data_IF_628388659225
#
_entry.id   IF_628388659225
#
_cell.length_a   1.000
_cell.length_b   1.000
_cell.length_c   1.000
_cell.angle_alpha   90.00
_cell.angle_beta   90.00
_cell.angle_gamma   90.00
#
_symmetry.space_group_name_H-M   'P 1'
#
loop_
_entity.id
_entity.type
_entity.pdbx_description
1 polymer ?
#
# COMPACT_ATOMS: atom_id res chain seq x y z
N UNK A 1 -20.53 -36.66 -47.41
CA UNK A 1 -21.38 -36.85 -47.05
C UNK A 1 -21.22 -35.62 -45.55
N UNK A 2 -22.47 -34.70 -45.61
CA UNK A 2 -23.62 -34.41 -45.41
C UNK A 2 -24.07 -34.97 -44.19
N UNK A 3 -24.41 -34.02 -43.08
CA UNK A 3 -25.05 -33.14 -43.12
C UNK A 3 -24.79 -32.00 -41.86
N UNK A 4 -25.07 -31.22 -41.51
CA UNK A 4 -25.94 -30.19 -41.54
C UNK A 4 -26.81 -29.81 -40.84
N UNK A 5 -26.99 -29.47 -39.42
CA UNK A 5 -28.43 -28.75 -39.60
C UNK A 5 -27.65 -27.23 -38.28
N UNK A 6 -28.43 -26.19 -37.84
CA UNK A 6 -27.95 -25.32 -37.31
C UNK A 6 -29.23 -24.54 -36.32
N UNK A 7 -28.50 -23.77 -35.31
CA UNK A 7 -29.37 -22.94 -34.16
C UNK A 7 -30.63 -22.30 -34.44
N UNK A 8 -31.01 -21.91 -33.22
CA UNK A 8 -32.33 -20.69 -33.30
C UNK A 8 -32.08 -19.55 -33.08
N UNK A 9 -32.53 -18.66 -33.47
CA UNK A 9 -32.16 -17.40 -33.55
C UNK A 9 -33.39 -17.25 -32.33
N UNK A 10 -33.60 -16.18 -31.27
CA UNK A 10 -34.34 -15.68 -30.79
C UNK A 10 -33.91 -13.88 -30.31
N UNK A 11 -34.91 -13.16 -31.41
CA UNK A 11 -34.64 -11.64 -31.69
C UNK A 11 -35.81 -11.34 -30.61
N UNK A 12 -35.67 -10.34 -29.97
CA UNK A 12 -36.30 -9.63 -28.82
C UNK A 12 -36.38 -8.46 -28.39
N UNK A 13 -37.13 -7.38 -29.30
CA UNK A 13 -37.01 -6.09 -29.64
C UNK A 13 -38.33 -5.24 -28.65
N UNK A 14 -37.45 -4.24 -28.41
CA UNK A 14 -38.20 -2.78 -27.73
C UNK A 14 -39.51 -2.59 -27.01
N UNK A 15 -39.26 -1.92 -25.31
CA UNK A 15 -40.64 -1.06 -25.65
C UNK A 15 -40.06 -0.16 -24.45
N UNK A 16 -39.71 1.02 -24.72
CA UNK A 16 -39.47 2.53 -23.11
C UNK A 16 -41.57 2.88 -23.48
N UNK A 17 -41.51 3.37 -22.44
CA UNK A 17 -42.37 4.11 -22.45
C UNK A 17 -41.65 5.47 -21.45
N UNK A 18 -41.04 6.77 -21.41
CA UNK A 18 -41.87 7.84 -22.05
C UNK A 18 -42.51 8.77 -20.92
N UNK A 19 -42.25 10.01 -20.61
CA UNK A 19 -42.44 10.80 -19.43
C UNK A 19 -43.92 11.38 -20.04
N UNK A 20 -44.48 12.17 -18.54
CA UNK A 20 -45.12 13.17 -19.67
C UNK A 20 -44.63 14.71 -18.17
N UNK A 21 -44.89 15.44 -19.63
CA UNK A 21 -44.67 16.84 -19.57
C UNK A 21 -45.98 17.75 -18.89
N UNK A 22 -46.12 18.82 -18.19
CA UNK A 22 -47.02 20.20 -17.83
C UNK A 22 -46.96 20.26 -16.89
N UNK A 23 -46.42 22.20 -16.51
CA UNK A 23 -47.11 23.12 -17.16
C UNK A 23 -48.28 23.66 -15.65
N UNK A 24 -48.06 24.69 -15.80
CA UNK A 24 -47.84 26.24 -15.57
C UNK A 24 -48.79 26.93 -14.40
N UNK A 25 -47.99 28.52 -14.03
CA UNK A 25 -48.83 29.08 -12.85
C UNK A 25 -49.35 29.18 -11.91
N UNK A 26 -49.38 29.75 -11.08
CA UNK A 26 -49.78 31.43 -11.09
C UNK A 26 -48.74 32.66 -9.84
N UNK A 27 -48.73 33.27 -10.21
CA UNK A 27 -47.99 34.74 -9.72
C UNK A 27 -49.25 35.28 -8.53
N UNK A 28 -49.29 36.41 -7.92
CA UNK A 28 -49.89 37.45 -7.07
C UNK A 28 -50.65 37.26 -6.19
N UNK A 29 -51.23 38.04 -4.97
CA UNK A 29 -50.75 39.04 -4.14
C UNK A 29 -50.52 39.15 -3.00
N UNK A 30 -50.03 39.78 -2.19
CA UNK A 30 -49.73 40.87 -1.14
C UNK A 30 -51.49 40.73 -0.07
N UNK A 31 -51.36 40.48 0.88
CA UNK A 31 -52.30 41.56 2.18
C UNK A 31 -51.93 41.49 3.93
N UNK A 32 -51.18 42.13 4.53
CA UNK A 32 -50.95 42.38 5.74
C UNK A 32 -51.94 42.10 6.44
N UNK A 33 -51.15 41.87 7.98
CA UNK A 33 -51.44 41.78 9.46
C UNK A 33 -50.78 42.19 10.17
N UNK A 34 -49.70 43.09 10.18
CA UNK A 34 -49.16 43.43 11.51
C UNK A 34 -50.17 43.22 13.00
N UNK A 35 -49.91 41.79 13.88
CA UNK A 35 -49.61 42.10 14.95
C UNK A 35 -48.45 42.02 16.04
N UNK A 36 -48.08 43.49 16.75
CA UNK A 36 -46.75 43.70 17.97
C UNK A 36 -46.94 42.11 18.71
N UNK A 37 -46.50 41.97 19.02
CA UNK A 37 -46.14 40.92 20.36
C UNK A 37 -44.61 40.92 20.64
N UNK A 38 -45.05 41.56 22.15
CA UNK A 38 -43.61 41.84 22.94
C UNK A 38 -43.55 40.79 23.81
N UNK A 39 -42.60 40.07 23.21
CA UNK A 39 -41.91 39.16 24.20
C UNK A 39 -40.22 39.17 24.25
N UNK A 40 -39.82 39.47 24.97
CA UNK A 40 -38.38 39.77 25.26
C UNK A 40 -37.88 38.44 25.80
N UNK A 41 -36.64 37.79 24.94
CA UNK A 41 -35.81 36.73 24.84
C UNK A 41 -34.80 36.90 25.84
N UNK A 42 -35.04 35.50 26.58
CA UNK A 42 -34.27 35.67 27.93
C UNK A 42 -32.82 35.79 27.38
N UNK A 43 -31.49 35.87 28.56
CA UNK A 43 -30.10 35.65 27.54
C UNK A 43 -29.56 34.40 27.36
N UNK A 44 -28.65 34.86 26.51
CA UNK A 44 -28.59 33.52 25.60
C UNK A 44 -28.02 32.15 26.76
N UNK A 45 -28.17 31.33 26.86
CA UNK A 45 -27.62 30.39 27.58
C UNK A 45 -26.02 30.31 27.28
N UNK A 46 -24.69 30.32 28.48
CA UNK A 46 -23.41 30.11 27.97
C UNK A 46 -23.79 28.87 28.29
N UNK A 47 -23.47 28.33 27.06
CA UNK A 47 -22.99 27.00 26.68
C UNK A 47 -22.26 26.74 27.55
N UNK A 48 -21.61 26.14 29.21
CA UNK A 48 -20.69 25.50 29.43
C UNK A 48 -20.68 24.53 28.86
N UNK A 49 -19.44 24.46 27.80
CA UNK A 49 -18.74 23.01 27.52
C UNK A 49 -18.36 22.57 28.67
N UNK A 50 -18.96 20.94 28.93
CA UNK A 50 -18.44 20.86 30.35
C UNK A 50 -16.80 20.18 30.08
N UNK A 51 -16.18 20.56 31.17
CA UNK A 51 -14.46 20.51 30.85
C UNK A 51 -14.36 19.08 30.50
N UNK A 52 -15.30 18.14 30.86
CA UNK A 52 -14.92 16.76 30.57
C UNK A 52 -14.69 16.71 28.83
N UNK A 53 -15.02 18.06 27.91
CA UNK A 53 -14.97 17.86 26.53
C UNK A 53 -13.50 17.98 26.06
N UNK A 54 -12.82 18.83 27.07
CA UNK A 54 -11.77 19.53 27.22
C UNK A 54 -10.35 18.64 27.55
N UNK A 55 -10.68 17.49 28.79
CA UNK A 55 -10.14 16.48 29.04
C UNK A 55 -9.64 15.56 27.97
N UNK A 56 -10.50 15.35 27.20
CA UNK A 56 -10.57 14.17 26.48
C UNK A 56 -9.61 14.61 24.66
N UNK A 57 -9.22 16.59 24.84
CA UNK A 57 -8.95 17.14 24.25
C UNK A 57 -7.46 17.19 24.53
N UNK A 58 -7.18 16.99 25.56
CA UNK A 58 -5.76 17.06 26.36
C UNK A 58 -4.82 15.41 26.26
N UNK A 59 -4.30 15.68 24.95
CA UNK A 59 -3.39 14.72 24.23
C UNK A 59 -2.03 15.26 25.11
N UNK A 60 -1.62 13.86 24.58
CA UNK A 60 0.30 14.05 25.38
C UNK A 60 0.54 15.36 24.89
N UNK A 61 0.89 16.19 25.54
CA UNK A 61 1.28 17.29 25.68
C UNK A 61 2.94 17.66 25.41
N UNK A 62 3.61 16.10 26.30
CA UNK A 62 5.33 15.45 25.64
C UNK A 62 5.45 14.86 24.53
N UNK A 63 4.51 14.14 24.43
CA UNK A 63 4.76 13.88 22.99
C UNK A 63 4.65 15.04 21.98
N UNK A 64 4.04 15.66 22.02
CA UNK A 64 3.43 16.41 20.91
C UNK A 64 4.43 17.94 21.13
N UNK A 65 5.16 18.45 22.08
CA UNK A 65 6.28 18.72 22.32
C UNK A 65 7.77 18.17 21.52
N UNK A 66 7.56 16.51 22.01
CA UNK A 66 8.52 15.84 21.72
C UNK A 66 9.13 16.00 19.88
N UNK A 67 7.64 15.70 19.24
CA UNK A 67 7.30 15.84 17.55
C UNK A 67 7.53 17.38 17.28
N UNK A 68 7.11 17.99 17.92
CA UNK A 68 7.16 19.12 16.90
C UNK A 68 8.77 20.05 17.50
N UNK A 69 9.37 19.34 18.61
CA UNK A 69 10.90 19.68 18.59
C UNK A 69 11.52 18.95 17.12
N UNK A 70 10.85 17.62 16.87
CA UNK A 70 11.72 17.25 15.46
C UNK A 70 11.36 17.59 14.12
N UNK A 71 10.38 18.13 14.44
CA UNK A 71 9.74 18.74 13.57
C UNK A 71 10.77 20.10 12.65
N UNK A 72 10.93 20.71 14.49
CA UNK A 72 11.88 21.60 13.75
C UNK A 72 13.14 21.41 13.67
N UNK A 73 14.08 20.48 14.35
CA UNK A 73 14.89 19.73 13.59
C UNK A 73 15.01 19.43 11.97
N UNK A 74 14.00 18.62 11.47
CA UNK A 74 13.69 18.41 9.84
C UNK A 74 13.72 20.00 9.57
N UNK A 75 13.03 21.22 9.69
CA UNK A 75 12.70 22.58 9.19
C UNK A 75 14.02 22.65 9.04
N UNK A 76 15.04 23.20 10.12
CA UNK A 76 16.67 23.19 10.42
C UNK A 76 17.51 22.39 9.74
N UNK A 77 17.37 21.17 9.35
CA UNK A 77 18.06 20.20 8.46
C UNK A 77 19.00 19.48 9.99
N UNK A 78 18.24 19.86 11.07
CA UNK A 78 19.40 19.23 12.08
C UNK A 78 18.78 17.68 12.23
N UNK A 79 19.99 16.90 12.71
CA UNK A 79 19.38 15.33 12.66
C UNK A 79 18.56 15.06 13.85
N UNK A 80 17.51 13.94 14.01
CA UNK A 80 16.55 13.33 14.66
C UNK A 80 16.32 12.02 15.03
N UNK A 81 15.61 11.29 15.70
CA UNK A 81 15.58 10.15 15.37
C UNK A 81 14.06 9.79 15.64
N UNK A 82 13.69 8.69 14.95
CA UNK A 82 12.17 7.94 14.88
C UNK A 82 12.17 6.56 15.97
N UNK A 83 11.40 6.72 16.41
CA UNK A 83 10.83 5.64 17.57
C UNK A 83 10.17 4.73 16.75
N UNK A 84 8.82 5.06 16.21
CA UNK A 84 8.26 3.80 15.17
C UNK A 84 7.48 4.30 14.27
N UNK A 85 6.64 3.84 13.18
CA UNK A 85 5.95 4.58 12.15
C UNK A 85 5.03 5.12 12.41
N UNK A 86 4.11 4.73 13.71
CA UNK A 86 3.55 5.49 14.65
C UNK A 86 3.51 6.84 14.75
N UNK A 87 4.85 7.09 15.01
CA UNK A 87 5.48 8.58 15.23
C UNK A 87 5.96 8.72 14.32
N UNK A 88 6.37 8.40 12.71
CA UNK A 88 6.13 8.82 11.76
C UNK A 88 5.06 9.79 11.56
N UNK A 89 3.83 8.24 11.24
CA UNK A 89 2.71 9.18 10.92
C UNK A 89 1.87 9.95 11.97
N UNK A 90 1.90 10.39 13.03
CA UNK A 90 2.38 11.80 14.25
C UNK A 90 2.51 12.99 13.73
N UNK A 91 4.01 12.64 13.14
CA UNK A 91 5.16 13.81 12.67
C UNK A 91 4.68 14.16 11.45
N UNK A 92 4.23 13.38 10.66
CA UNK A 92 3.61 13.76 8.90
C UNK A 92 2.61 14.76 9.20
N UNK A 93 1.60 14.33 10.36
CA UNK A 93 0.31 14.94 10.91
C UNK A 93 0.79 16.51 11.26
N UNK A 94 1.59 16.41 11.83
CA UNK A 94 1.79 17.74 12.38
C UNK A 94 2.90 18.60 11.25
N UNK A 95 3.52 18.21 10.47
CA UNK A 95 4.15 18.79 9.04
C UNK A 95 2.79 19.13 8.35
N UNK A 96 2.04 18.16 8.36
CA UNK A 96 0.33 18.91 7.24
C UNK A 96 -0.18 19.92 8.00
N UNK A 97 -0.29 20.05 9.26
CA UNK A 97 -1.07 21.16 10.29
C UNK A 97 -0.29 21.98 9.72
N UNK A 98 1.67 22.71 9.68
CA UNK A 98 2.31 23.07 9.86
C UNK A 98 2.50 23.85 8.17
N UNK A 99 2.55 22.82 7.10
CA UNK A 99 2.59 23.52 5.76
C UNK A 99 4.57 23.11 5.82
N UNK A 100 4.35 21.55 6.59
CA UNK A 100 5.85 21.62 6.46
C UNK A 100 6.48 20.21 6.01
N UNK A 101 5.32 19.59 5.41
CA UNK A 101 5.92 18.02 4.82
C UNK A 101 7.23 17.96 3.51
N UNK A 102 6.89 19.13 2.83
CA UNK A 102 8.73 19.05 2.23
C UNK A 102 9.81 19.71 2.89
N UNK A 103 9.81 20.21 3.86
CA UNK A 103 10.84 19.96 4.74
C UNK A 103 11.03 18.75 5.09
N UNK A 104 9.64 18.09 5.92
CA UNK A 104 10.15 16.73 6.57
C UNK A 104 10.67 15.53 5.39
N UNK A 105 9.86 15.68 4.31
CA UNK A 105 10.34 14.43 3.34
C UNK A 105 11.76 14.57 2.56
N UNK A 106 12.07 15.98 2.78
CA UNK A 106 13.85 16.04 2.40
C UNK A 106 15.29 15.45 3.57
N UNK A 107 13.84 15.82 4.73
CA UNK A 107 14.82 14.87 6.36
C UNK A 107 14.81 14.03 6.72
N UNK A 108 13.38 13.38 6.48
CA UNK A 108 13.35 11.98 6.80
C UNK A 108 14.13 10.37 6.72
N UNK A 109 14.66 11.02 5.23
CA UNK A 109 15.69 9.57 4.74
C UNK A 109 16.83 9.05 5.80
N UNK A 110 17.67 9.89 6.68
CA UNK A 110 18.62 9.87 7.54
C UNK A 110 18.41 8.63 8.43
N UNK A 111 16.93 9.27 9.40
CA UNK A 111 16.61 8.75 10.47
C UNK A 111 15.80 7.25 10.09
N UNK A 112 14.88 7.34 8.68
CA UNK A 112 14.99 6.00 8.28
C UNK A 112 15.85 4.70 8.21
N UNK A 113 17.33 5.53 7.91
CA UNK A 113 18.25 4.34 7.74
C UNK A 113 18.50 3.95 9.47
N UNK A 114 18.45 4.55 10.07
CA UNK A 114 19.00 4.80 11.73
C UNK A 114 17.66 3.56 12.44
N UNK A 115 16.60 4.13 12.34
CA UNK A 115 15.74 3.31 12.91
C UNK A 115 15.71 1.81 11.86
N UNK A 116 15.24 0.88 12.67
CA UNK A 116 14.98 -0.59 12.03
C UNK A 116 13.16 -0.44 12.15
N UNK A 117 13.05 0.05 11.18
CA UNK A 117 11.40 -0.18 11.08
C UNK A 117 11.15 -1.28 10.45
N UNK A 118 10.32 -2.28 11.39
CA UNK A 118 9.42 -3.22 10.71
C UNK A 118 8.36 -2.92 9.85
N UNK A 119 8.66 -2.95 8.71
CA UNK A 119 7.94 -1.95 7.29
C UNK A 119 6.59 -3.33 7.60
N UNK A 120 6.35 -4.42 8.16
CA UNK A 120 5.49 -5.18 8.28
C UNK A 120 4.24 -4.85 9.09
N UNK A 121 5.08 -4.08 10.09
CA UNK A 121 3.33 -3.75 10.91
C UNK A 121 2.70 -2.74 10.70
N UNK A 122 2.54 -2.25 10.04
CA UNK A 122 1.72 -1.20 9.08
C UNK A 122 2.15 -0.81 8.10
N UNK A 123 2.18 -1.81 7.26
CA UNK A 123 2.54 -1.37 5.17
C UNK A 123 1.47 -0.27 4.68
N UNK A 124 0.12 -0.49 4.94
CA UNK A 124 -0.63 0.40 4.77
C UNK A 124 -0.63 1.88 4.66
N UNK A 125 -0.40 1.66 6.49
CA UNK A 125 -0.49 3.54 6.88
C UNK A 125 1.22 3.80 6.57
N UNK A 126 2.03 3.08 6.31
CA UNK A 126 3.43 3.42 5.56
C UNK A 126 3.35 3.69 3.99
N UNK A 127 2.66 3.04 3.33
CA UNK A 127 1.95 3.32 2.02
C UNK A 127 1.25 5.13 2.42
N UNK A 128 0.07 5.49 2.92
CA UNK A 128 -0.44 6.49 3.07
C UNK A 128 0.76 7.78 3.39
N UNK A 129 1.62 7.42 4.43
CA UNK A 129 3.01 8.28 5.08
C UNK A 129 3.69 8.71 4.17
N UNK A 130 3.89 7.35 3.04
CA UNK A 130 5.05 7.93 2.18
C UNK A 130 4.49 8.69 0.71
N UNK A 131 2.94 8.71 0.55
CA UNK A 131 1.82 9.20 -0.32
C UNK A 131 1.90 10.86 0.04
N UNK A 132 2.03 11.08 1.55
CA UNK A 132 1.23 12.59 2.07
C UNK A 132 3.42 12.74 1.77
N UNK A 133 3.98 12.51 2.40
CA UNK A 133 5.51 13.13 2.26
C UNK A 133 5.74 13.30 0.64
N UNK A 134 5.27 12.51 -0.36
CA UNK A 134 5.26 11.76 -1.51
C UNK A 134 7.27 11.91 -1.56
N UNK A 135 7.45 10.66 -0.38
CA UNK A 135 8.61 10.38 -0.50
C UNK A 135 8.67 8.72 -1.08
N UNK A 136 9.73 9.02 -2.42
CA UNK A 136 9.77 8.11 -3.35
C UNK A 136 10.28 6.51 -2.58
N UNK A 137 11.50 6.43 -2.13
CA UNK A 137 12.26 5.26 -1.25
C UNK A 137 11.20 4.69 -0.58
N UNK A 138 10.50 5.72 0.12
CA UNK A 138 9.37 4.52 1.23
C UNK A 138 8.49 4.77 0.97
N UNK A 139 7.91 4.97 -0.33
CA UNK A 139 6.40 4.25 -0.94
C UNK A 139 7.34 3.12 -1.64
N UNK A 140 7.85 2.83 -2.07
CA UNK A 140 8.72 2.16 -3.52
C UNK A 140 8.85 0.89 -1.96
N UNK A 141 9.63 0.72 -1.01
CA UNK A 141 9.97 0.61 0.08
C UNK A 141 8.72 -0.90 0.57
N UNK A 142 7.50 0.23 1.10
CA UNK A 142 5.91 -0.48 1.31
C UNK A 142 5.59 -1.50 0.47
N UNK A 143 5.40 -0.33 -0.90
CA UNK A 143 4.19 -1.01 -1.86
C UNK A 143 5.43 -2.29 -2.45
N UNK A 144 6.81 -2.57 -2.52
CA UNK A 144 7.59 -3.62 -2.87
C UNK A 144 6.94 -4.59 -1.59
N UNK A 145 7.19 -4.39 -0.38
CA UNK A 145 6.94 -5.34 0.30
C UNK A 145 5.70 -5.78 0.50
N UNK A 146 4.74 -4.90 0.24
CA UNK A 146 2.92 -5.13 0.45
C UNK A 146 2.92 -6.14 -1.26
N UNK A 147 3.55 -5.93 -2.16
CA UNK A 147 3.98 -6.59 -3.74
C UNK A 147 3.75 -8.11 -3.21
N UNK A 148 5.16 -8.12 -2.34
CA UNK A 148 5.89 -8.85 -2.16
C UNK A 148 5.53 -9.81 -1.47
N UNK A 149 4.29 -9.85 -0.51
CA UNK A 149 3.39 -10.49 0.43
C UNK A 149 2.60 -11.91 0.23
N UNK A 150 3.16 -12.45 0.14
CA UNK A 150 2.53 -13.99 -0.72
C UNK A 150 1.53 -14.61 0.23
N UNK A 151 0.88 -14.35 1.26
CA UNK A 151 0.22 -14.54 2.62
C UNK A 151 -1.06 -14.18 1.66
N UNK A 152 -2.21 -14.65 1.11
CA UNK A 152 -3.44 -14.62 0.65
C UNK A 152 -3.87 -13.64 1.45
N UNK A 153 -4.25 -13.54 2.84
CA UNK A 153 -5.41 -12.99 3.46
C UNK A 153 -4.77 -11.88 3.73
N UNK A 154 -3.63 -11.65 4.30
CA UNK A 154 -2.85 -10.31 4.56
C UNK A 154 -2.62 -9.44 3.55
N UNK A 155 -2.41 -9.97 2.37
CA UNK A 155 -2.51 -9.14 0.90
C UNK A 155 -3.71 -8.45 0.43
N UNK A 156 -4.85 -9.23 0.77
CA UNK A 156 -5.97 -9.04 0.27
C UNK A 156 -6.90 -8.01 1.05
N UNK A 157 -6.10 -7.87 2.57
CA UNK A 157 -7.08 -7.16 3.50
C UNK A 157 -6.44 -5.57 3.36
N UNK A 158 -5.24 -5.58 3.17
CA UNK A 158 -4.58 -4.40 3.09
C UNK A 158 -4.45 -3.74 1.14
N UNK A 159 -4.80 -4.62 0.53
CA UNK A 159 -4.90 -4.16 -0.64
C UNK A 159 -6.36 -3.48 -0.77
N UNK A 160 -7.49 -3.86 0.05
CA UNK A 160 -8.73 -3.31 0.01
C UNK A 160 -9.22 -1.91 0.87
N UNK A 161 -7.77 -1.43 1.75
CA UNK A 161 -7.56 -0.49 2.46
C UNK A 161 -7.24 0.51 1.40
N UNK A 162 -6.40 0.38 0.41
CA UNK A 162 -5.69 1.35 -0.18
C UNK A 162 -6.53 1.76 -1.45
N UNK A 163 -6.47 3.22 -1.70
CA UNK A 163 -6.89 4.36 -2.62
C UNK A 163 -6.09 3.87 -4.17
N UNK A 164 -7.01 4.06 -5.04
CA UNK A 164 -6.90 3.60 -6.09
C UNK A 164 -5.58 3.45 -6.79
N UNK A 165 -4.91 4.89 -6.89
CA UNK A 165 -3.54 5.24 -7.47
C UNK A 165 -2.43 3.98 -6.77
N UNK A 166 -2.91 4.18 -5.60
CA UNK A 166 -1.47 3.22 -4.98
C UNK A 166 -1.80 1.99 -4.90
N UNK A 167 -3.01 1.30 -4.74
CA UNK A 167 -3.72 -0.16 -5.50
C UNK A 167 -3.12 -0.40 -6.84
N UNK A 168 -3.39 0.50 -7.69
CA UNK A 168 -2.84 0.31 -8.94
C UNK A 168 -1.36 -0.21 -9.27
N UNK A 169 -0.56 0.69 -8.49
CA UNK A 169 0.75 0.20 -8.28
C UNK A 169 1.43 -0.88 -7.30
N UNK A 170 0.82 -1.05 -6.57
CA UNK A 170 1.21 -2.53 -5.66
C UNK A 170 0.52 -3.72 -6.29
N UNK A 171 -0.68 -3.27 -6.98
CA UNK A 171 -1.07 -4.77 -7.77
C UNK A 171 -0.46 -4.89 -9.14
N UNK A 172 0.09 -3.86 -9.79
CA UNK A 172 0.92 -4.01 -10.99
C UNK A 172 2.09 -4.84 -10.49
N UNK A 173 2.81 -4.38 -9.79
CA UNK A 173 3.91 -5.14 -9.18
C UNK A 173 4.47 -6.14 -8.34
N UNK A 174 2.64 -6.57 -7.99
CA UNK A 174 2.72 -7.95 -7.58
C UNK A 174 2.61 -9.14 -8.91
N UNK A 175 1.78 -8.27 -10.22
CA UNK A 175 1.46 -9.05 -11.21
C UNK A 175 2.53 -9.40 -11.74
N UNK A 176 3.79 -8.35 -11.66
CA UNK A 176 4.45 -8.50 -12.90
C UNK A 176 5.46 -9.71 -11.97
N UNK A 177 5.70 -9.58 -10.26
CA UNK A 177 6.15 -10.48 -9.45
C UNK A 177 5.55 -11.87 -10.06
N UNK A 178 4.08 -12.35 -10.65
CA UNK A 178 3.50 -13.12 -10.54
C UNK A 178 3.51 -13.80 -11.45
N UNK A 179 3.92 -12.80 -12.61
CA UNK A 179 4.44 -13.35 -14.20
C UNK A 179 6.11 -13.77 -13.57
N UNK A 180 6.78 -13.69 -13.42
CA UNK A 180 8.25 -14.26 -12.95
C UNK A 180 8.06 -15.31 -12.24
N UNK A 181 7.44 -15.33 -11.11
CA UNK A 181 7.04 -16.66 -10.63
C UNK A 181 6.78 -18.12 -11.23
N UNK A 182 5.63 -17.49 -12.07
CA UNK A 182 5.02 -18.58 -13.09
C UNK A 182 5.92 -19.33 -13.86
N UNK A 183 6.41 -17.80 -14.51
CA UNK A 183 7.69 -18.65 -15.71
C UNK A 183 8.95 -19.19 -14.94
N UNK A 184 9.02 -18.93 -13.84
CA UNK A 184 10.82 -19.97 -12.75
C UNK A 184 9.90 -20.93 -12.60
N UNK A 185 8.91 -21.10 -12.22
CA UNK A 185 8.15 -22.65 -12.23
C UNK A 185 7.97 -23.74 -13.04
N UNK A 186 7.98 -22.41 -14.23
CA UNK A 186 7.61 -23.83 -15.32
C UNK A 186 9.35 -24.25 -16.07
N UNK A 187 10.19 -23.40 -15.75
CA UNK A 187 11.87 -23.39 -15.94
C UNK A 187 11.93 -24.78 -14.93
N UNK A 188 11.79 -24.57 -13.63
CA UNK A 188 11.85 -25.90 -12.80
C UNK A 188 11.12 -26.82 -12.68
N UNK A 189 9.92 -26.78 -13.65
CA UNK A 189 9.30 -28.38 -14.12
C UNK A 189 9.93 -29.20 -15.50
N UNK A 190 10.63 -27.84 -15.86
CA UNK A 190 10.95 -28.72 -17.25
C UNK A 190 12.54 -28.98 -17.06
N UNK A 191 13.10 -28.58 -16.15
CA UNK A 191 14.53 -29.06 -15.53
C UNK A 191 14.62 -29.97 -14.41
N UNK A 192 13.51 -30.42 -13.80
CA UNK A 192 13.21 -31.57 -12.67
C UNK A 192 13.96 -32.62 -13.06
N UNK A 193 14.40 -33.35 -14.35
CA UNK A 193 14.92 -34.78 -14.58
C UNK A 193 16.40 -34.23 -14.37
N UNK A 194 16.76 -32.94 -14.58
CA UNK A 194 18.25 -32.75 -14.61
C UNK A 194 19.09 -32.44 -13.44
N UNK A 195 18.55 -31.51 -12.55
CA UNK A 195 18.50 -31.17 -10.99
C UNK A 195 18.41 -31.95 -10.44
N UNK A 196 19.21 -32.47 -9.42
CA UNK A 196 18.77 -33.50 -8.27
C UNK A 196 18.05 -32.52 -7.29
N UNK A 197 18.94 -31.34 -6.83
CA UNK A 197 17.74 -30.47 -5.72
C UNK A 197 16.39 -30.23 -6.14
N UNK A 198 16.00 -30.02 -7.71
CA UNK A 198 15.14 -29.12 -8.05
C UNK A 198 13.43 -30.76 -7.96
N UNK A 199 14.47 -31.87 -8.35
CA UNK A 199 13.67 -32.94 -8.37
C UNK A 199 13.13 -33.59 -6.44
N UNK A 200 14.19 -33.28 -5.36
CA UNK A 200 14.10 -33.80 -4.67
C UNK A 200 12.79 -32.30 -4.03
N UNK A 201 13.07 -30.56 -4.11
CA UNK A 201 12.27 -29.92 -3.07
C UNK A 201 10.72 -30.18 -4.00
N UNK A 202 10.71 -30.36 -5.42
CA UNK A 202 9.25 -30.70 -5.79
C UNK A 202 8.77 -31.92 -4.78
N UNK A 203 9.16 -33.20 -4.81
CA UNK A 203 8.34 -34.12 -4.20
C UNK A 203 8.51 -34.08 -2.61
N UNK A 204 9.19 -32.89 -2.11
CA UNK A 204 8.88 -32.24 -0.82
C UNK A 204 7.42 -31.33 -0.75
N UNK A 205 7.53 -31.01 -1.74
CA UNK A 205 6.27 -29.91 -1.64
C UNK A 205 5.40 -30.53 -2.51
N UNK A 206 4.89 -31.83 -3.09
CA UNK A 206 3.77 -32.70 -3.25
C UNK A 206 3.66 -33.03 -1.84
N UNK A 207 4.24 -33.61 -0.55
CA UNK A 207 4.14 -33.88 0.50
C UNK A 207 4.04 -32.77 1.58
N UNK A 208 4.28 -31.92 1.57
CA UNK A 208 4.15 -30.99 2.27
C UNK A 208 2.82 -29.51 2.01
N UNK A 209 1.61 -29.85 3.23
CA UNK A 209 0.56 -29.24 2.86
C UNK A 209 0.88 -27.58 2.99
N UNK A 210 1.45 -27.37 3.68
CA UNK A 210 2.06 -25.93 4.10
C UNK A 210 3.26 -25.59 3.50
N UNK A 211 3.84 -25.79 2.30
CA UNK A 211 4.69 -25.29 1.75
C UNK A 211 4.05 -23.50 1.31
N UNK A 212 5.03 -22.67 1.59
CA UNK A 212 4.91 -21.58 1.26
C UNK A 212 5.96 -21.35 -0.08
N UNK A 213 5.42 -21.30 -1.64
CA UNK A 213 6.11 -20.70 -2.38
C UNK A 213 7.47 -20.05 -2.79
N UNK A 214 7.26 -19.18 -1.78
CA UNK A 214 8.70 -18.26 -1.44
C UNK A 214 9.73 -19.18 -0.71
N UNK A 215 9.63 -19.92 0.42
CA UNK A 215 9.97 -20.98 1.06
C UNK A 215 10.69 -22.04 -0.14
N UNK A 216 9.82 -22.58 -0.95
CA UNK A 216 10.35 -23.38 -1.86
C UNK A 216 11.50 -22.94 -2.88
N UNK A 217 11.19 -21.63 -3.53
CA UNK A 217 12.20 -20.72 -4.32
C UNK A 217 13.61 -20.58 -3.56
N UNK A 218 13.28 -20.65 -2.23
CA UNK A 218 14.59 -20.04 -1.43
C UNK A 218 15.64 -21.08 -1.28
N UNK A 219 14.95 -22.09 -0.87
CA UNK A 219 15.50 -23.81 -0.39
C UNK A 219 16.23 -24.47 -2.02
N UNK A 220 15.48 -24.26 -3.03
CA UNK A 220 15.88 -24.53 -4.07
C UNK A 220 17.74 -23.82 -4.41
N UNK A 221 17.50 -22.16 -4.44
CA UNK A 221 18.18 -21.13 -5.11
C UNK A 221 19.65 -21.40 -3.64
N UNK A 222 19.35 -21.58 -2.08
CA UNK A 222 20.33 -21.81 -1.56
C UNK A 222 20.87 -23.19 -1.90
N UNK A 223 20.05 -24.09 -1.88
CA UNK A 223 20.35 -25.66 -2.35
C UNK A 223 21.18 -25.83 -3.52
N UNK A 224 21.27 -25.18 -4.21
CA UNK A 224 22.36 -25.31 -5.54
C UNK A 224 23.44 -25.78 -5.63
N UNK A 225 24.27 -26.49 -6.06
CA UNK A 225 25.89 -26.55 -5.86
C UNK A 225 26.05 -25.96 -7.27
N UNK A 226 27.44 -24.73 -6.98
CA UNK A 226 27.59 -24.35 -8.31
C UNK A 226 28.50 -25.06 -8.87
N UNK A 227 29.33 -25.68 -8.57
CA UNK A 227 29.81 -26.81 -9.44
C UNK A 227 29.74 -27.84 -10.40
N UNK A 228 28.10 -27.99 -9.87
CA UNK A 228 27.01 -28.58 -10.98
C UNK A 228 26.11 -27.56 -12.24
N UNK A 229 26.85 -28.03 -13.23
CA UNK A 229 26.09 -26.99 -14.17
C UNK A 229 24.73 -26.61 -14.61
N UNK A 230 23.78 -27.81 -14.19
CA UNK A 230 22.46 -27.67 -14.17
C UNK A 230 22.06 -27.22 -13.35
N UNK A 231 22.22 -27.09 -11.70
CA UNK A 231 22.20 -26.62 -10.73
C UNK A 231 22.82 -24.97 -10.71
N UNK A 232 23.90 -24.83 -11.52
CA UNK A 232 23.99 -23.41 -11.56
C UNK A 232 23.43 -22.80 -12.85
N UNK A 233 22.82 -23.53 -13.82
CA UNK A 233 21.81 -22.99 -14.77
C UNK A 233 20.55 -22.71 -13.73
N UNK A 234 20.33 -23.32 -12.95
CA UNK A 234 18.71 -23.34 -12.09
C UNK A 234 19.33 -21.67 -11.02
N UNK A 235 19.89 -22.01 -10.54
CA UNK A 235 20.72 -20.65 -9.45
C UNK A 235 20.37 -19.37 -10.18
N UNK A 236 21.65 -19.04 -11.47
CA UNK A 236 21.09 -18.26 -12.42
C UNK A 236 19.82 -17.91 -12.60
N UNK A 237 18.87 -18.79 -12.88
CA UNK A 237 17.48 -18.04 -13.74
C UNK A 237 16.36 -17.97 -12.34
N UNK A 238 16.87 -18.55 -11.49
CA UNK A 238 16.03 -18.25 -10.14
C UNK A 238 16.99 -17.01 -9.26
N UNK A 239 18.17 -16.42 -9.79
CA UNK A 239 18.88 -14.90 -9.42
C UNK A 239 17.57 -14.05 -9.39
N UNK A 240 17.32 -12.97 -10.12
CA UNK A 240 16.39 -11.57 -10.26
C UNK A 240 14.93 -12.22 -9.47
N UNK A 241 14.52 -13.37 -8.84
CA UNK A 241 13.49 -13.44 -8.45
C UNK A 241 13.99 -13.66 -6.64
N UNK A 242 15.15 -13.85 -6.33
CA UNK A 242 15.41 -13.73 -5.06
C UNK A 242 16.35 -12.57 -4.96
N UNK A 243 16.35 -11.45 -5.39
CA UNK A 243 16.89 -10.56 -5.20
C UNK A 243 16.05 -9.79 -4.33
N UNK A 244 16.72 -9.24 -3.35
CA UNK A 244 16.37 -8.15 -2.26
C UNK A 244 16.37 -6.55 -2.78
N UNK A 245 14.96 -5.67 -3.52
CA UNK A 245 15.33 -4.57 -3.81
C UNK A 245 14.93 -3.96 -2.60
N UNK A 246 14.66 -4.14 -1.19
CA UNK A 246 14.52 -3.20 -0.22
C UNK A 246 16.16 -2.49 0.21
N UNK A 247 15.72 -1.29 0.37
CA UNK A 247 16.91 -0.10 1.01
C UNK A 247 16.55 -0.06 2.53
N UNK A 248 15.93 0.13 2.57
CA UNK A 248 15.49 1.26 4.48
C UNK A 248 15.99 -0.15 5.68
N UNK A 249 15.94 -1.49 5.10
CA UNK A 249 16.23 -1.97 6.52
C UNK A 249 17.22 -3.01 6.29
N UNK A 250 18.13 -3.38 7.58
CA UNK A 250 19.44 -3.52 7.70
C UNK A 250 19.00 -4.83 9.04
N UNK A 251 19.97 -5.72 9.04
CA UNK A 251 20.49 -6.67 7.75
C UNK A 251 19.32 -6.78 6.64
N UNK A 252 19.80 -6.47 5.50
CA UNK A 252 19.01 -7.20 4.10
C UNK A 252 18.76 -8.61 4.42
N UNK A 253 17.89 -9.14 5.01
CA UNK A 253 17.08 -10.30 4.82
C UNK A 253 17.32 -10.77 3.27
N UNK A 254 17.04 -12.35 2.83
CA UNK A 254 16.58 -13.12 1.93
C UNK A 254 15.29 -13.19 1.81
N UNK A 255 14.59 -13.05 0.70
CA UNK A 255 13.34 -13.73 0.10
C UNK A 255 13.19 -14.66 1.14
N UNK A 256 12.11 -15.43 1.91
CA UNK A 256 11.86 -16.84 1.70
C UNK A 256 12.74 -17.20 3.55
N UNK A 257 13.34 -15.77 4.31
CA UNK A 257 14.28 -16.40 5.44
C UNK A 257 13.75 -15.02 6.41
N UNK A 258 13.31 -15.55 7.69
CA UNK A 258 13.39 -14.76 8.74
C UNK A 258 11.95 -14.23 8.73
N UNK A 259 12.26 -12.61 8.86
CA UNK A 259 10.90 -11.42 8.48
C UNK A 259 10.11 -11.43 7.12
N UNK A 260 11.08 -12.24 6.05
CA UNK A 260 10.52 -12.11 4.78
C UNK A 260 10.12 -13.43 4.11
N UNK A 261 9.80 -14.44 4.70
CA UNK A 261 9.69 -15.80 5.00
C UNK A 261 8.55 -16.21 3.94
N UNK A 262 7.85 -14.95 3.41
CA UNK A 262 6.65 -15.47 2.47
C UNK A 262 6.31 -14.16 2.02
N UNK A 263 7.33 -13.49 1.45
CA UNK A 263 7.51 -12.01 0.97
C UNK A 263 9.10 -12.30 -0.53
N UNK A 264 8.70 -12.35 -1.91
CA UNK A 264 9.39 -12.19 -2.86
C UNK A 264 9.36 -10.42 -3.11
N UNK A 265 10.98 -9.88 -3.23
CA UNK A 265 11.30 -8.86 -2.69
C UNK A 265 11.87 -8.02 -3.94
N UNK A 266 11.35 -8.69 -4.96
CA UNK A 266 12.52 -8.74 -6.62
C UNK A 266 11.50 -7.58 -7.33
N UNK A 267 10.22 -7.36 -6.58
CA UNK A 267 9.37 -5.82 -7.36
C UNK A 267 10.26 -4.69 -7.50
N UNK A 268 9.93 -4.35 -8.92
CA UNK A 268 10.41 -2.90 -9.39
C UNK A 268 9.49 -2.06 -9.56
N UNK A 269 9.40 -0.70 -8.60
CA UNK A 269 8.37 0.16 -9.06
C UNK A 269 8.70 1.12 -10.16
N UNK A 270 8.68 1.73 -11.03
CA UNK A 270 8.94 2.66 -11.95
C UNK A 270 8.52 4.04 -11.40
N UNK A 271 9.15 4.91 -11.84
CA UNK A 271 8.96 6.47 -11.72
C UNK A 271 7.62 6.57 -11.96
N UNK A 272 7.07 6.02 -13.08
CA UNK A 272 5.76 6.78 -13.53
C UNK A 272 4.79 6.09 -12.65
N UNK A 273 4.75 4.69 -11.74
CA UNK A 273 4.10 4.38 -10.99
C UNK A 273 4.11 5.24 -9.92
N UNK A 274 4.47 6.32 -9.91
CA UNK A 274 4.04 6.93 -8.49
C UNK A 274 3.06 7.45 -8.52
N UNK A 275 2.21 7.59 -6.96
CA UNK A 275 1.18 8.26 -7.49
C UNK A 275 0.73 9.46 -7.72
N UNK A 276 2.07 10.22 -7.62
CA UNK A 276 2.15 11.58 -7.64
C UNK A 276 2.93 11.98 -8.84
N UNK A 277 3.25 13.15 -9.23
CA UNK A 277 4.38 13.88 -9.65
C UNK A 277 5.13 14.68 -9.66
N UNK A 278 6.39 13.96 -9.77
CA UNK A 278 7.93 14.32 -9.35
C UNK A 278 8.25 15.75 -10.05
N UNK A 279 7.69 16.37 -10.79
CA UNK A 279 7.91 17.69 -11.65
C UNK A 279 6.87 18.94 -10.73
N UNK A 280 6.27 18.22 -9.96
CA UNK A 280 5.16 18.87 -9.14
C UNK A 280 6.53 19.52 -8.08
N UNK A 281 6.18 20.95 -7.71
CA UNK A 281 6.82 21.33 -6.56
C UNK A 281 5.33 21.94 -5.40
N UNK A 282 5.92 21.34 -4.07
CA UNK A 282 4.97 22.20 -3.48
C UNK A 282 5.25 23.36 -2.80
N UNK A 283 4.04 24.49 -3.52
CA UNK A 283 4.33 25.58 -3.15
C UNK A 283 3.92 26.17 -1.52
#
# INVERSE_FOLDING_TARGET
MSTSNPLPINNGSYLLPSKPHHQQGDQLSIAGKVTMSSTIPAPPIIFQASDNHLEALKGDKANHTELFHKLLSAVHGEPYKLVSISELGSLTDMADHYCALSALSRSVLPPLLESLFNIQINTVTLIDIAVKLRHEILFREAAVFLAGDWLTNRYEEAIAKLNGRHKKAVVAARSATGLMVADRLQFLLRSRRRSSIVSKQLVRLEQCSDANIVSFFGRIYNGCDEDDKDEEAVKRSLGDLMINNLRLHKPPGSPGEGYYENCFLCSEIADEDLPWDRTQKDF
#
